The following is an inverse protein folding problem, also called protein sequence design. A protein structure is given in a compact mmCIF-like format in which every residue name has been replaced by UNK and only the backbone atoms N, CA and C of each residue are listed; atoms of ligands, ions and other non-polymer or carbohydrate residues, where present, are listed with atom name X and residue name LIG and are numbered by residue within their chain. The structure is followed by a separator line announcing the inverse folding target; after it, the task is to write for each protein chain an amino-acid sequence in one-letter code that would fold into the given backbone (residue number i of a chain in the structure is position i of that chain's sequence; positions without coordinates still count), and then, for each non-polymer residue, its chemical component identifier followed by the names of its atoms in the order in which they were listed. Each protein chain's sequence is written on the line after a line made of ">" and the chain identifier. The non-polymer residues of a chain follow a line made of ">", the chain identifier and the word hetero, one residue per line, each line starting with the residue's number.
data_IF_463065463200
#
_entry.id   IF_463065463200
#
_cell.length_a   1.000
_cell.length_b   1.000
_cell.length_c   1.000
_cell.angle_alpha   90.00
_cell.angle_beta   90.00
_cell.angle_gamma   90.00
#
_symmetry.space_group_name_H-M   'P 1'
#
loop_
_entity.id
_entity.type
_entity.pdbx_description
1 polymer ?
#
# COMPACT_ATOMS: atom_id res chain seq x y z
N UNK A 1 18.25 -14.11 -30.33
CA UNK A 1 18.66 -14.33 -29.03
C UNK A 1 17.79 -13.26 -28.66
N UNK A 2 16.54 -13.46 -27.53
CA UNK A 2 16.63 -11.96 -26.51
C UNK A 2 17.20 -12.13 -25.49
N UNK A 3 18.08 -11.46 -25.17
CA UNK A 3 18.93 -11.31 -24.28
C UNK A 3 17.91 -10.72 -23.10
N UNK A 4 17.88 -11.88 -22.10
CA UNK A 4 16.88 -11.38 -21.07
C UNK A 4 17.67 -9.84 -19.98
N UNK A 5 17.12 -9.24 -20.52
CA UNK A 5 17.81 -7.58 -19.85
C UNK A 5 17.32 -8.01 -17.95
N UNK A 6 18.87 -7.29 -17.50
CA UNK A 6 19.01 -7.49 -15.88
C UNK A 6 17.26 -6.53 -15.23
N UNK A 7 16.94 -7.39 -14.32
CA UNK A 7 15.50 -6.29 -13.99
C UNK A 7 15.92 -5.05 -12.87
N UNK A 8 14.70 -4.47 -13.37
CA UNK A 8 14.45 -3.07 -11.98
C UNK A 8 15.04 -3.28 -10.36
N UNK A 9 15.61 -2.56 -9.80
CA UNK A 9 16.51 -3.03 -8.43
C UNK A 9 16.36 -1.69 -8.11
N UNK A 10 15.47 -1.68 -6.52
CA UNK A 10 16.10 -0.30 -5.49
C UNK A 10 16.93 -1.01 -4.15
N UNK A 11 18.24 -0.22 -4.72
CA UNK A 11 19.47 -0.85 -4.04
C UNK A 11 19.79 -2.15 -4.04
N UNK A 12 19.48 -3.14 -3.22
CA UNK A 12 19.92 -4.75 -3.43
C UNK A 12 18.09 -5.41 -3.18
N UNK A 13 16.88 -5.06 -3.82
CA UNK A 13 16.20 -5.38 -3.41
C UNK A 13 15.46 -5.35 -4.66
N UNK A 14 14.88 -6.43 -5.54
CA UNK A 14 14.20 -6.41 -6.97
C UNK A 14 13.00 -5.44 -6.83
N UNK A 15 12.77 -5.01 -7.54
CA UNK A 15 11.04 -4.23 -7.78
C UNK A 15 9.80 -5.29 -7.90
N UNK A 16 10.12 -6.26 -8.59
CA UNK A 16 9.30 -7.71 -8.41
C UNK A 16 8.96 -8.41 -6.74
N UNK A 17 9.86 -8.11 -6.57
CA UNK A 17 10.20 -8.99 -4.94
C UNK A 17 9.28 -7.60 -3.98
N UNK A 18 9.92 -6.30 -3.93
CA UNK A 18 8.93 -5.29 -3.39
C UNK A 18 7.86 -5.12 -3.40
N UNK A 19 7.06 -4.85 -4.80
CA UNK A 19 5.70 -5.18 -5.35
C UNK A 19 5.42 -5.88 -4.86
N UNK A 20 5.32 -7.41 -5.03
CA UNK A 20 4.82 -8.39 -4.60
C UNK A 20 4.28 -8.64 -3.01
N UNK A 21 5.74 -7.87 -2.08
CA UNK A 21 5.72 -7.59 -0.84
C UNK A 21 4.10 -6.67 -0.52
N UNK A 22 4.27 -5.34 -0.64
CA UNK A 22 3.16 -4.44 -0.84
C UNK A 22 1.95 -5.00 -1.06
N UNK A 23 1.55 -5.86 -2.29
CA UNK A 23 0.73 -6.66 -2.62
C UNK A 23 -0.16 -7.30 -1.37
N UNK A 24 1.31 -8.51 -1.02
CA UNK A 24 0.69 -9.07 0.00
C UNK A 24 0.55 -8.25 1.66
N UNK A 25 0.99 -7.59 1.85
CA UNK A 25 0.47 -6.62 2.76
C UNK A 25 -1.14 -5.80 3.35
N UNK A 26 -1.15 -5.89 1.42
CA UNK A 26 -2.46 -5.50 1.76
C UNK A 26 -3.64 -6.11 1.37
N UNK A 27 -3.52 -7.42 1.56
CA UNK A 27 -4.66 -8.65 0.88
C UNK A 27 -5.05 -9.46 2.28
N UNK A 28 -4.57 -9.14 3.79
CA UNK A 28 -4.48 -9.82 4.95
C UNK A 28 -5.20 -8.84 5.58
N UNK A 29 -5.89 -7.86 5.33
CA UNK A 29 -6.83 -7.22 6.62
C UNK A 29 -8.49 -6.92 6.31
N UNK A 30 -9.03 -7.53 7.17
CA UNK A 30 -10.26 -7.69 7.88
C UNK A 30 -10.95 -6.72 8.60
N UNK A 31 -12.31 -7.19 9.15
CA UNK A 31 -12.55 -6.60 10.30
C UNK A 31 -13.04 -7.24 11.74
N UNK A 32 -12.68 -6.41 12.59
CA UNK A 32 -12.87 -6.69 13.83
C UNK A 32 -14.18 -7.42 14.06
N UNK A 33 -14.57 -7.68 15.26
CA UNK A 33 -15.70 -8.22 15.59
C UNK A 33 -16.65 -6.80 15.81
N UNK A 34 -18.12 -6.80 15.74
CA UNK A 34 -18.93 -5.59 16.28
C UNK A 34 -18.29 -4.24 15.50
N UNK A 35 -18.17 -3.95 14.60
CA UNK A 35 -17.79 -3.07 13.65
C UNK A 35 -18.75 -1.99 13.22
N UNK A 36 -18.44 -0.68 13.31
CA UNK A 36 -19.93 0.39 12.16
C UNK A 36 -19.72 0.54 11.05
N UNK A 37 -20.46 1.22 10.04
CA UNK A 37 -20.55 1.19 8.94
C UNK A 37 -19.46 1.99 8.40
N UNK A 38 -18.70 3.34 8.93
CA UNK A 38 -17.34 3.49 8.80
C UNK A 38 -16.51 2.94 8.81
N UNK A 39 -16.11 2.04 9.58
CA UNK A 39 -15.08 1.17 9.48
C UNK A 39 -15.10 -0.21 7.80
N UNK A 40 -16.23 -0.31 7.21
CA UNK A 40 -16.28 -0.85 5.89
C UNK A 40 -16.05 0.10 5.24
N UNK A 41 -16.54 1.09 4.87
CA UNK A 41 -16.34 2.70 4.21
C UNK A 41 -14.34 2.29 4.17
N UNK A 42 -14.00 2.46 5.18
CA UNK A 42 -12.25 2.54 5.33
C UNK A 42 -11.66 1.04 4.79
N UNK A 43 -12.27 -0.07 5.13
CA UNK A 43 -11.87 -1.38 4.44
C UNK A 43 -12.26 -1.12 3.03
N UNK A 44 -13.04 -0.63 2.54
CA UNK A 44 -13.94 -0.73 0.64
C UNK A 44 -12.23 0.17 0.56
N UNK A 45 -12.49 1.28 0.53
CA UNK A 45 -11.25 1.90 0.90
C UNK A 45 -9.69 1.82 0.45
N UNK A 46 -9.41 0.66 1.50
CA UNK A 46 -8.13 -0.44 1.41
C UNK A 46 -8.33 -0.96 0.21
N UNK A 47 -9.46 -1.77 -0.31
CA UNK A 47 -9.75 -2.93 -1.01
C UNK A 47 -9.60 -1.56 -2.47
N UNK A 48 -10.15 -0.84 -2.90
CA UNK A 48 -9.61 -0.19 -3.56
C UNK A 48 -8.49 0.40 -3.60
N UNK A 49 -7.71 0.51 -2.64
CA UNK A 49 -6.32 1.40 -3.17
C UNK A 49 -5.20 -0.06 -3.21
N UNK A 50 -5.86 -1.55 -3.16
CA UNK A 50 -4.59 -2.59 -3.47
C UNK A 50 -5.34 -2.79 -4.99
N UNK A 51 -6.20 -2.94 -5.49
CA UNK A 51 -6.60 -2.21 -6.64
C UNK A 51 -5.86 -1.50 -7.89
N UNK A 52 -5.71 -0.68 -7.52
CA UNK A 52 -4.73 0.56 -7.57
C UNK A 52 -3.63 0.44 -7.98
N UNK A 53 -3.11 -0.09 -7.15
CA UNK A 53 -1.41 -1.21 -6.92
C UNK A 53 -1.15 -2.27 -7.58
N UNK A 54 -2.04 -2.82 -7.53
CA UNK A 54 -2.51 -3.87 -8.44
C UNK A 54 -2.52 -3.80 -10.21
N UNK A 55 -3.29 -2.73 -10.30
CA UNK A 55 -3.20 -2.20 -11.93
C UNK A 55 -2.09 -1.98 -12.31
N UNK A 56 -1.58 -0.89 -11.46
CA UNK A 56 -0.15 -0.22 -11.73
C UNK A 56 0.57 -1.50 -11.82
N UNK A 57 1.21 -1.96 -11.17
CA UNK A 57 2.31 -3.27 -11.26
C UNK A 57 1.61 -3.98 -12.52
N UNK A 58 0.41 -4.20 -13.04
CA UNK A 58 0.28 -4.93 -14.46
C UNK A 58 0.67 -4.47 -15.35
N UNK A 59 0.42 -2.73 -15.57
CA UNK A 59 0.56 -2.23 -16.50
C UNK A 59 2.02 -1.95 -16.47
N UNK A 60 2.76 -1.77 -15.56
CA UNK A 60 4.32 -1.36 -15.56
C UNK A 60 4.94 -2.90 -16.09
N UNK A 61 4.31 -3.87 -15.69
CA UNK A 61 4.92 -5.32 -15.64
C UNK A 61 5.65 -5.52 -14.35
N UNK A 62 5.54 -5.04 -13.25
CA UNK A 62 6.42 -4.46 -12.18
C UNK A 62 6.84 -6.69 -11.74
N UNK A 63 5.92 -7.11 -11.71
CA UNK A 63 6.61 -8.87 -11.13
C UNK A 63 7.37 -9.72 -12.46
N UNK A 64 7.41 -9.29 -13.65
CA UNK A 64 7.97 -9.58 -14.71
C UNK A 64 9.93 -8.93 -14.63
N UNK A 65 10.14 -9.54 -14.22
CA UNK A 65 11.71 -9.17 -13.72
C UNK A 65 12.32 -9.24 -14.96
N UNK A 66 12.92 -7.96 -15.68
CA UNK A 66 13.64 -7.69 -16.75
C UNK A 66 13.01 -7.58 -18.01
N UNK A 67 11.13 -7.65 -18.02
CA UNK A 67 10.37 -7.37 -18.64
C UNK A 67 9.16 -6.48 -18.21
N UNK A 68 9.68 -5.46 -17.42
CA UNK A 68 9.28 -4.65 -16.95
C UNK A 68 8.76 -3.54 -18.00
N UNK A 69 7.72 -2.76 -18.50
CA UNK A 69 6.89 -1.72 -19.27
C UNK A 69 8.96 -0.99 -19.88
N UNK A 70 9.17 -0.73 -21.56
CA UNK A 70 10.28 -0.43 -21.74
C UNK A 70 10.25 1.30 -21.63
N UNK A 71 9.16 2.51 -21.26
CA UNK A 71 8.85 3.41 -20.50
C UNK A 71 9.88 3.66 -19.18
N UNK A 72 9.44 2.88 -18.52
CA UNK A 72 9.72 2.50 -16.85
C UNK A 72 10.97 2.03 -16.78
N UNK A 73 11.58 1.11 -18.18
CA UNK A 73 13.29 1.01 -17.62
C UNK A 73 13.75 2.31 -18.22
N UNK A 74 13.68 2.68 -19.10
CA UNK A 74 13.86 3.98 -19.96
C UNK A 74 14.19 4.95 -18.92
N UNK A 75 12.96 5.39 -18.21
CA UNK A 75 13.28 6.60 -17.40
C UNK A 75 13.87 6.10 -15.25
N UNK A 76 14.19 4.67 -15.45
CA UNK A 76 14.23 4.36 -14.56
C UNK A 76 15.23 5.14 -13.51
N UNK A 77 16.50 5.55 -14.34
CA UNK A 77 17.31 6.60 -13.31
C UNK A 77 17.06 8.02 -13.01
N UNK A 78 16.04 7.87 -13.39
CA UNK A 78 15.14 9.64 -12.96
C UNK A 78 14.09 9.02 -11.80
N UNK A 79 13.38 7.98 -11.87
CA UNK A 79 12.30 8.17 -11.68
C UNK A 79 11.85 6.70 -10.73
N UNK A 80 13.12 6.10 -10.46
CA UNK A 80 13.76 4.68 -9.91
C UNK A 80 13.83 4.64 -8.29
N UNK A 81 13.88 5.88 -7.92
CA UNK A 81 14.16 6.48 -6.18
C UNK A 81 12.73 6.87 -5.92
N UNK A 82 11.99 7.76 -6.45
CA UNK A 82 10.45 7.12 -6.32
C UNK A 82 9.19 6.49 -5.71
N UNK A 83 9.76 5.61 -7.43
CA UNK A 83 9.11 4.07 -7.42
C UNK A 83 9.59 3.42 -6.16
N UNK A 84 10.85 3.21 -5.98
CA UNK A 84 11.44 2.57 -4.79
C UNK A 84 10.99 3.06 -3.45
N UNK A 85 11.00 4.37 -3.08
CA UNK A 85 10.83 5.19 -1.61
C UNK A 85 9.00 4.80 -1.18
N UNK A 86 8.28 4.44 -2.68
CA UNK A 86 6.60 4.58 -2.26
C UNK A 86 6.45 2.85 -1.68
N UNK A 87 7.28 1.99 -2.81
CA UNK A 87 6.52 0.97 -2.55
C UNK A 87 7.32 0.13 -0.88
N UNK A 88 8.94 1.05 -0.61
CA UNK A 88 9.00 0.75 0.65
C UNK A 88 8.33 1.19 1.62
N UNK A 89 7.62 2.71 1.53
CA UNK A 89 6.65 2.92 2.31
C UNK A 89 5.55 2.06 2.73
N UNK A 90 5.25 1.65 2.02
CA UNK A 90 3.73 0.94 1.74
C UNK A 90 4.55 -0.20 2.51
N UNK A 91 5.48 -0.99 2.42
CA UNK A 91 6.08 -2.29 2.88
C UNK A 91 6.33 -2.30 4.59
N UNK A 92 7.14 -0.85 4.51
CA UNK A 92 7.45 -0.32 6.23
C UNK A 92 6.09 0.00 6.97
N UNK A 93 5.28 0.25 6.11
CA UNK A 93 3.99 0.40 7.36
C UNK A 93 3.10 -1.01 8.09
N UNK A 94 3.79 -1.95 7.37
CA UNK A 94 3.57 -3.60 8.18
C UNK A 94 4.32 -4.22 8.64
N UNK A 95 5.36 -3.48 8.58
CA UNK A 95 6.35 -4.32 8.98
C UNK A 95 6.66 -4.82 10.30
N UNK A 96 6.18 -4.02 11.45
CA UNK A 96 6.40 -4.16 12.74
C UNK A 96 4.69 -4.52 13.49
N UNK A 97 4.59 -5.45 13.43
CA UNK A 97 3.42 -6.56 13.68
C UNK A 97 2.95 -5.38 15.20
N UNK A 98 3.51 -5.54 16.52
CA UNK A 98 3.86 -5.08 18.08
C UNK A 98 2.98 -3.50 17.26
N UNK A 99 3.84 -2.96 16.41
CA UNK A 99 3.50 -1.48 16.02
C UNK A 99 2.14 -1.20 15.06
N UNK A 100 1.73 -2.49 14.23
CA UNK A 100 0.30 -2.41 13.48
C UNK A 100 -0.84 -2.17 14.43
N UNK A 101 -0.74 -2.75 15.69
CA UNK A 101 -2.17 -2.21 16.81
C UNK A 101 -2.15 -0.85 17.84
N UNK A 102 -0.69 -0.51 17.56
CA UNK A 102 -0.65 0.49 17.98
C UNK A 102 -0.48 1.89 17.38
N UNK A 103 0.04 1.50 15.98
CA UNK A 103 -0.20 2.58 14.99
C UNK A 103 -1.30 3.04 14.26
N UNK A 104 -1.79 1.73 13.85
CA UNK A 104 -2.74 1.54 12.51
C UNK A 104 -4.41 0.78 13.19
N UNK A 105 -4.24 0.38 15.26
CA UNK A 105 -5.38 -0.40 15.18
C UNK A 105 -5.85 -1.76 14.67
N UNK A 106 -4.65 -2.53 14.16
CA UNK A 106 -4.64 -3.76 13.65
C UNK A 106 -4.12 -4.49 14.92
N UNK A 107 -5.11 -5.64 14.91
CA UNK A 107 -4.48 -7.08 16.05
C UNK A 107 -4.93 -8.11 15.03
N UNK A 108 -3.40 -8.66 15.38
CA UNK A 108 -3.59 -10.20 14.11
C UNK A 108 -4.16 -11.28 14.80
N UNK A 109 -5.19 -12.03 14.09
CA UNK A 109 -6.25 -12.68 14.08
C UNK A 109 -6.05 -14.30 14.10
N UNK A 110 -5.60 -14.92 15.49
CA UNK A 110 -5.35 -15.93 16.07
C UNK A 110 -5.79 -17.04 14.88
N UNK A 111 -5.06 -17.99 14.68
CA UNK A 111 -5.31 -19.13 13.72
C UNK A 111 -6.16 -18.49 12.55
N UNK A 112 -6.09 -17.59 12.18
CA UNK A 112 -6.64 -16.99 11.22
C UNK A 112 -7.45 -17.76 9.55
N UNK A 113 -8.38 -18.43 9.45
CA UNK A 113 -8.47 -18.97 8.29
C UNK A 113 -9.63 -17.54 7.60
N UNK A 114 -9.73 -17.52 6.45
CA UNK A 114 -10.50 -16.43 5.47
C UNK A 114 -12.02 -16.35 6.46
N UNK A 115 -12.46 -17.56 6.43
CA UNK A 115 -14.08 -17.68 6.82
C UNK A 115 -14.09 -16.93 8.37
N UNK A 116 -13.14 -16.91 9.48
CA UNK A 116 -13.43 -16.49 10.52
C UNK A 116 -13.53 -14.55 10.65
N UNK A 117 -12.81 -14.44 9.60
CA UNK A 117 -12.47 -13.01 9.49
C UNK A 117 -13.83 -12.82 8.75
N UNK A 118 -14.79 -13.44 7.76
CA UNK A 118 -15.55 -12.94 6.81
C UNK A 118 -17.01 -12.77 7.77
N UNK A 119 -17.32 -13.68 8.30
CA UNK A 119 -18.35 -13.82 9.44
C UNK A 119 -18.75 -12.23 9.44
N UNK A 120 -18.30 -11.21 9.95
CA UNK A 120 -18.74 -10.50 10.69
C UNK A 120 -18.78 -8.94 9.57
N UNK A 121 -18.65 -9.58 8.55
CA UNK A 121 -18.68 -8.09 7.15
C UNK A 121 -19.93 -8.43 6.06
N UNK A 122 -20.14 -7.26 5.85
CA UNK A 122 -21.57 -6.93 5.47
C UNK A 122 -21.46 -7.99 4.06
N UNK A 123 -22.43 -8.37 3.63
CA UNK A 123 -22.40 -8.87 1.71
C UNK A 123 -21.82 -7.98 1.08
N UNK A 124 -22.13 -6.59 1.31
CA UNK A 124 -21.31 -5.66 -0.01
C UNK A 124 -20.26 -5.48 -0.16
N UNK A 125 -20.05 -5.38 1.59
CA UNK A 125 -17.94 -5.28 1.49
C UNK A 125 -17.29 -6.91 0.67
N UNK A 126 -18.03 -7.94 1.50
CA UNK A 126 -17.82 -9.69 1.48
C UNK A 126 -17.66 -9.59 -0.46
N UNK A 127 -18.67 -9.27 -1.13
CA UNK A 127 -18.45 -9.14 -2.72
C UNK A 127 -17.76 -8.37 -3.49
N UNK A 128 -17.50 -6.90 -2.52
CA UNK A 128 -16.16 -6.41 -3.17
C UNK A 128 -15.29 -6.95 -3.59
N UNK A 129 -14.51 -7.20 -1.91
CA UNK A 129 -13.57 -7.96 -1.29
C UNK A 129 -13.09 -9.16 -2.29
N UNK A 130 -14.45 -9.57 -2.26
CA UNK A 130 -14.23 -11.47 -3.47
C UNK A 130 -14.01 -11.38 -4.68
N UNK A 131 -14.05 -10.12 -4.97
CA UNK A 131 -14.44 -9.65 -6.89
C UNK A 131 -13.20 -9.21 -6.81
N UNK A 132 -12.84 -8.39 -6.01
CA UNK A 132 -11.51 -7.95 -6.28
C UNK A 132 -10.28 -8.37 -5.95
N UNK A 133 -10.04 -9.53 -4.68
CA UNK A 133 -9.49 -10.53 -4.60
C UNK A 133 -8.99 -11.63 -5.95
N UNK A 134 -10.51 -11.92 -6.35
CA UNK A 134 -9.71 -12.85 -7.57
C UNK A 134 -9.18 -12.43 -9.23
N UNK A 135 -9.92 -11.10 -8.80
CA UNK A 135 -9.26 -10.38 -10.21
C UNK A 135 -7.98 -10.23 -9.87
N UNK A 136 -7.39 -9.67 -8.57
CA UNK A 136 -5.99 -9.33 -8.31
C UNK A 136 -5.56 -10.78 -8.92
N UNK A 137 -5.88 -11.89 -8.12
CA UNK A 137 -5.03 -13.26 -8.19
C UNK A 137 -4.89 -13.92 -9.43
N UNK A 138 -5.96 -13.67 -10.38
CA UNK A 138 -5.42 -13.59 -11.57
C UNK A 138 -4.71 -13.28 -12.56
N UNK A 139 -3.80 -11.79 -11.81
CA UNK A 139 -2.66 -10.71 -12.38
C UNK A 139 -1.60 -10.96 -12.07
N UNK A 140 -1.62 -11.68 -10.72
CA UNK A 140 -0.40 -11.91 -9.50
C UNK A 140 -0.05 -13.57 -9.86
N UNK A 141 1.41 -13.97 -10.37
CA UNK A 141 2.16 -14.89 -10.14
C UNK A 141 1.84 -15.52 -9.19
N UNK A 142 1.19 -16.54 -8.46
CA UNK A 142 1.38 -17.73 -7.81
C UNK A 142 2.64 -17.44 -6.65
N UNK A 143 3.06 -16.12 -6.58
CA UNK A 143 4.46 -16.59 -5.05
C UNK A 143 4.61 -15.67 -4.33
N UNK A 144 3.46 -15.83 -3.10
CA UNK A 144 3.36 -15.40 -2.05
C UNK A 144 5.13 -15.20 -1.02
N UNK A 145 5.34 -14.27 -1.01
CA UNK A 145 6.75 -14.03 -0.17
C UNK A 145 6.40 -13.84 1.56
N UNK A 146 5.47 -13.59 2.45
CA UNK A 146 5.14 -13.24 3.28
C UNK A 146 4.33 -14.18 3.92
N UNK A 147 4.99 -14.67 6.01
CA UNK A 147 3.84 -15.63 6.18
C UNK A 147 2.29 -14.74 6.18
N UNK A 148 1.69 -15.24 5.49
CA UNK A 148 0.11 -14.57 5.45
C UNK A 148 -0.54 -14.45 7.12
N UNK A 149 -0.41 -13.19 7.68
CA UNK A 149 -1.00 -13.02 8.83
C UNK A 149 -2.26 -11.93 8.46
N UNK A 150 -3.52 -12.84 8.95
CA UNK A 150 -4.53 -11.61 8.68
C UNK A 150 -4.90 -10.42 9.98
N UNK A 151 -5.08 -9.34 9.94
CA UNK A 151 -5.22 -8.51 10.55
C UNK A 151 -6.46 -7.95 10.63
N UNK A 152 -6.85 -7.90 11.95
CA UNK A 152 -8.30 -6.93 11.94
C UNK A 152 -8.63 -5.59 12.49
N UNK A 153 -9.20 -4.83 12.37
CA UNK A 153 -9.21 -3.19 12.39
C UNK A 153 -9.82 -3.25 13.65
N UNK A 154 -9.17 -2.42 14.13
CA UNK A 154 -10.17 -2.44 15.79
C UNK A 154 -10.31 -1.15 16.23
N UNK A 155 -9.50 0.12 15.24
CA UNK A 155 -9.64 1.35 15.51
C UNK A 155 -9.57 2.33 14.40
N UNK A 156 -10.57 3.01 14.33
CA UNK A 156 -10.87 3.33 12.84
C UNK A 156 -10.06 4.66 12.55
N UNK A 157 -9.56 5.25 13.69
CA UNK A 157 -9.42 6.74 13.51
C UNK A 157 -7.39 6.08 13.32
N UNK A 158 -7.04 5.54 13.30
CA UNK A 158 -5.78 5.06 13.37
C UNK A 158 -5.64 3.77 12.15
N UNK A 159 -6.39 3.36 11.68
CA UNK A 159 -6.70 2.56 10.70
C UNK A 159 -6.51 3.95 9.07
N UNK A 160 -7.30 4.91 9.40
CA UNK A 160 -7.71 6.10 8.41
C UNK A 160 -6.01 6.62 8.49
N UNK A 161 -5.08 6.69 9.36
CA UNK A 161 -3.65 7.46 9.09
C UNK A 161 -3.15 5.95 8.24
N UNK A 162 -3.06 4.53 8.51
CA UNK A 162 -2.82 3.98 7.58
C UNK A 162 -3.26 4.00 6.12
N UNK A 163 -4.37 4.29 5.71
CA UNK A 163 -4.89 4.52 4.47
C UNK A 163 -4.22 5.77 3.98
N UNK A 164 -4.28 6.55 4.70
CA UNK A 164 -3.54 7.76 4.26
C UNK A 164 -1.89 8.06 3.83
N UNK A 165 -1.41 7.39 4.89
CA UNK A 165 0.26 6.54 4.10
C UNK A 165 0.04 5.85 2.71
N UNK A 166 -0.61 4.97 2.86
CA UNK A 166 -1.06 4.34 1.44
C UNK A 166 -1.27 4.81 0.44
N UNK A 167 -2.33 5.93 0.31
CA UNK A 167 -3.10 6.23 -0.19
C UNK A 167 -2.03 7.66 -1.30
N UNK A 168 -1.02 8.16 -0.45
CA UNK A 168 0.18 9.39 -0.90
C UNK A 168 0.66 8.44 -1.07
N UNK A 169 1.14 7.27 -1.29
CA UNK A 169 2.44 6.74 -1.72
C UNK A 169 1.66 6.09 -3.54
N UNK A 170 0.42 5.31 -3.39
CA UNK A 170 0.37 5.47 -4.82
C UNK A 170 -0.55 6.37 -5.11
N UNK A 171 -0.43 7.26 -4.92
CA UNK A 171 -0.85 8.76 -5.79
C UNK A 171 0.21 8.76 -5.74
N UNK A 172 1.21 8.78 -5.84
CA UNK A 172 2.55 9.59 -6.12
C UNK A 172 3.25 8.00 -7.32
N UNK A 173 3.26 6.72 -7.47
CA UNK A 173 3.20 6.05 -8.78
C UNK A 173 1.93 6.55 -9.39
N UNK A 174 1.14 6.88 -9.37
CA UNK A 174 0.06 7.61 -10.31
C UNK A 174 0.77 8.88 -11.26
N UNK A 175 1.20 9.45 -10.13
CA UNK A 175 1.87 11.03 -11.04
C UNK A 175 3.14 10.31 -11.71
N UNK A 176 3.75 8.91 -11.53
CA UNK A 176 4.61 8.44 -12.39
C UNK A 176 3.86 8.00 -13.31
N UNK A 177 2.80 7.34 -13.25
CA UNK A 177 2.18 6.80 -14.46
C UNK A 177 1.80 7.71 -15.57
N UNK A 178 1.28 9.29 -14.77
CA UNK A 178 1.13 10.36 -15.93
C UNK A 178 2.65 10.81 -16.45
N UNK A 179 3.38 10.89 -15.73
CA UNK A 179 4.70 11.28 -16.98
C UNK A 179 4.64 10.08 -17.66
N UNK A 180 4.44 8.64 -17.47
CA UNK A 180 4.77 8.02 -18.62
C UNK A 180 3.68 7.54 -19.67
N UNK A 181 2.60 8.48 -19.40
CA UNK A 181 1.42 8.62 -20.48
C UNK A 181 1.08 7.22 -20.37
N UNK A 182 0.93 6.64 -19.24
CA UNK A 182 -0.01 5.10 -18.71
C UNK A 182 -0.92 5.34 -18.02
N UNK A 183 -1.28 6.77 -17.50
CA UNK A 183 -2.42 6.80 -16.42
C UNK A 183 -3.57 6.29 -16.95
N UNK A 184 -3.97 7.09 -18.31
CA UNK A 184 -4.97 6.56 -18.69
C UNK A 184 -5.78 4.99 -18.75
N UNK A 185 -4.56 4.55 -18.97
CA UNK A 185 -4.98 3.07 -19.21
C UNK A 185 -4.87 2.17 -18.41
N UNK A 186 -4.34 2.70 -16.64
CA UNK A 186 -4.91 2.25 -15.50
C UNK A 186 -6.15 2.92 -15.07
N UNK A 187 -6.67 4.15 -15.79
CA UNK A 187 -7.75 4.28 -15.06
C UNK A 187 -9.42 3.56 -16.39
N UNK A 188 -9.23 3.19 -16.98
CA UNK A 188 -9.86 2.40 -18.00
C UNK A 188 -9.89 0.67 -16.89
N UNK A 189 -9.15 0.47 -17.12
CA UNK A 189 -8.70 -0.59 -16.33
C UNK A 189 -9.34 -0.83 -14.97
N UNK A 190 -9.27 0.17 -13.95
CA UNK A 190 -9.86 0.52 -12.82
C UNK A 190 -11.20 0.23 -12.93
N UNK A 191 -11.87 0.70 -14.15
CA UNK A 191 -13.17 0.86 -14.60
C UNK A 191 -13.93 -0.40 -14.88
N UNK A 192 -12.48 -1.38 -15.28
CA UNK A 192 -13.17 -2.58 -15.88
C UNK A 192 -13.39 -3.31 -14.88
N UNK A 193 -12.73 -2.81 -13.74
CA UNK A 193 -12.59 -3.76 -12.47
C UNK A 193 -14.20 -3.37 -11.83
N UNK A 194 -14.67 -2.34 -11.76
CA UNK A 194 -15.32 -1.74 -11.00
C UNK A 194 -16.57 -2.33 -11.86
N UNK A 195 -16.99 -2.56 -12.88
CA UNK A 195 -18.13 -2.69 -13.89
C UNK A 195 -18.26 -4.33 -13.50
N UNK A 196 -17.07 -5.20 -12.95
CA UNK A 196 -17.54 -6.50 -12.45
C UNK A 196 -18.70 -6.94 -11.25
N UNK A 197 -18.73 -5.55 -10.75
CA UNK A 197 -19.41 -5.45 -9.00
C UNK A 197 -20.91 -4.84 -9.79
N UNK A 198 -22.27 -5.66 -9.86
CA UNK A 198 -23.21 -5.40 -10.06
C UNK A 198 -24.18 -5.51 -8.81
N UNK A 199 -24.10 -5.80 -7.60
CA UNK A 199 -24.83 -5.55 -6.83
C UNK A 199 -24.71 -3.74 -5.87
N UNK A 200 -26.07 -3.26 -6.16
CA UNK A 200 -26.36 -1.92 -5.89
C UNK A 200 -25.78 -1.34 -4.61
N UNK A 201 -25.57 -2.78 -3.64
CA UNK A 201 -25.16 -1.81 -2.51
C UNK A 201 -23.80 -2.11 -1.77
N UNK A 202 -23.23 -3.28 -2.86
CA UNK A 202 -21.66 -3.05 -3.24
C UNK A 202 -21.45 -1.75 -3.59
N UNK A 203 -22.12 -1.57 -4.70
CA UNK A 203 -21.97 0.00 -5.70
C UNK A 203 -21.67 1.33 -4.95
N UNK A 204 -22.74 1.52 -4.11
CA UNK A 204 -22.93 2.35 -3.28
C UNK A 204 -21.79 2.42 -2.33
N UNK A 205 -21.57 1.68 -1.39
CA UNK A 205 -20.03 1.47 -0.64
C UNK A 205 -19.22 1.62 -1.23
N UNK A 206 -19.09 1.55 -2.45
CA UNK A 206 -17.60 1.94 -3.58
C UNK A 206 -17.82 3.61 -3.42
N UNK A 207 -19.11 4.07 -3.81
CA UNK A 207 -18.81 5.42 -4.19
C UNK A 207 -18.66 6.05 -2.50
N UNK A 208 -19.38 5.82 -1.63
CA UNK A 208 -19.34 6.12 -0.50
C UNK A 208 -17.54 6.45 -0.34
N UNK A 209 -16.91 5.13 -0.24
CA UNK A 209 -15.37 4.85 -0.07
C UNK A 209 -14.73 5.86 -1.07
N UNK A 210 -14.91 6.30 -1.88
CA UNK A 210 -14.24 7.02 -3.06
C UNK A 210 -14.42 8.49 -2.39
N UNK A 211 -15.72 8.51 -2.04
CA UNK A 211 -15.54 10.50 -1.41
C UNK A 211 -15.15 10.26 0.08
N UNK A 212 -14.89 9.82 0.68
CA UNK A 212 -14.37 9.64 1.90
C UNK A 212 -12.77 9.81 1.56
N UNK A 213 -12.35 9.15 0.73
CA UNK A 213 -10.35 8.94 0.11
C UNK A 213 -9.92 10.72 -0.05
N UNK A 214 -11.11 11.10 -0.58
CA UNK A 214 -11.19 12.91 -1.47
C UNK A 214 -11.40 13.55 -0.27
N UNK A 215 -11.90 13.20 1.11
CA UNK A 215 -11.87 13.74 2.25
C UNK A 215 -11.04 13.40 2.96
N UNK A 216 -9.69 12.26 3.17
CA UNK A 216 -8.64 12.17 3.79
C UNK A 216 -7.51 12.52 2.68
N UNK A 217 -7.39 12.63 1.56
CA UNK A 217 -6.09 12.93 0.85
C UNK A 217 -5.88 14.47 0.77
N UNK A 218 -6.89 15.10 1.25
CA UNK A 218 -6.53 16.89 2.09
C UNK A 218 -6.13 16.88 2.78
N UNK A 219 -5.63 15.80 4.28
CA UNK A 219 -5.16 16.00 5.02
C UNK A 219 -3.11 15.51 4.87
N UNK A 220 -3.20 14.56 3.72
CA UNK A 220 -1.78 14.37 3.51
C UNK A 220 -0.94 15.34 2.45
N UNK A 221 -1.72 16.10 1.99
CA UNK A 221 -1.56 17.00 0.93
C UNK A 221 -0.24 18.25 1.40
N UNK A 222 0.44 17.59 2.44
CA UNK A 222 1.44 18.77 2.68
C UNK A 222 3.08 18.44 3.18
N UNK A 223 3.42 16.91 2.33
CA UNK A 223 4.39 16.36 2.29
C UNK A 223 5.04 16.40 0.43
N UNK A 224 6.13 17.02 0.69
CA UNK A 224 6.78 16.65 -0.63
C UNK A 224 8.59 15.64 -0.38
N UNK A 225 8.45 15.03 -1.28
CA UNK A 225 9.74 13.92 -1.14
C UNK A 225 10.70 14.14 -2.32
N UNK A 226 11.56 14.92 -2.35
CA UNK A 226 12.67 15.08 -4.06
C UNK A 226 13.85 14.36 -3.77
N UNK A 227 14.27 13.84 -4.76
CA UNK A 227 15.47 13.06 -4.69
C UNK A 227 15.75 12.69 -3.34
N UNK A 228 14.68 11.82 -2.52
CA UNK A 228 15.41 10.89 -1.54
C UNK A 228 16.04 9.80 -1.98
N UNK A 229 17.36 9.26 -1.69
CA UNK A 229 17.80 7.76 -1.51
C UNK A 229 17.62 7.27 -0.42
N UNK A 230 16.72 5.96 -0.54
CA UNK A 230 17.17 4.91 0.38
C UNK A 230 17.85 3.76 0.35
N UNK A 231 19.45 3.84 0.70
CA UNK A 231 20.26 2.86 0.81
C UNK A 231 19.50 1.42 1.49
N UNK A 232 20.44 0.76 1.63
CA UNK A 232 20.62 -0.76 2.72
C UNK A 232 20.69 -0.28 3.42
N UNK A 233 19.48 -1.46 3.96
CA UNK A 233 19.52 -2.00 5.26
C UNK A 233 18.63 -0.18 6.25
N UNK A 234 17.67 0.34 5.27
CA UNK A 234 16.62 1.66 6.25
C UNK A 234 15.74 1.64 6.43
N UNK A 235 15.33 1.66 6.79
CA UNK A 235 14.03 1.46 7.44
C UNK A 235 13.14 2.73 7.22
N UNK A 236 12.54 3.35 6.47
CA UNK A 236 11.55 4.66 6.12
C UNK A 236 10.14 4.77 6.04
N UNK A 237 9.69 5.54 6.77
CA UNK A 237 7.86 5.78 6.52
C UNK A 237 7.84 7.29 6.65
N UNK A 238 7.32 7.46 5.33
CA UNK A 238 7.57 8.59 4.28
C UNK A 238 5.72 9.23 4.70
N UNK A 239 5.26 10.02 5.47
CA UNK A 239 4.16 10.13 5.82
C UNK A 239 3.66 10.48 7.14
N UNK A 240 2.27 10.55 7.69
CA UNK A 240 2.25 10.78 8.40
C UNK A 240 1.24 9.54 9.45
N UNK A 241 1.75 9.68 10.80
CA UNK A 241 1.84 8.59 11.52
C UNK A 241 1.29 8.40 12.80
N UNK A 242 -0.25 7.88 12.86
CA UNK A 242 -0.92 8.54 14.16
C UNK A 242 -1.51 9.84 14.19
N UNK A 243 -0.95 10.64 13.59
CA UNK A 243 -1.46 12.32 13.55
C UNK A 243 -1.72 12.81 12.23
N UNK A 244 -1.98 14.19 12.06
CA UNK A 244 -2.33 15.37 10.81
C UNK A 244 -0.97 16.25 11.75
N UNK A 245 -0.27 17.06 10.67
CA UNK A 245 -0.02 18.10 11.14
C UNK A 245 0.63 18.86 10.03
N UNK A 246 2.11 19.66 10.49
CA UNK A 246 2.84 20.52 9.58
C UNK A 246 3.11 19.85 8.14
N UNK A 247 3.17 20.35 7.21
CA UNK A 247 3.64 20.40 5.48
C UNK A 247 5.14 20.15 6.02
N UNK A 248 5.77 19.33 5.46
CA UNK A 248 7.34 19.61 5.07
C UNK A 248 7.57 19.08 4.00
N UNK A 249 9.00 19.76 3.85
CA UNK A 249 9.41 19.38 2.34
C UNK A 249 10.72 18.57 2.66
N UNK A 250 11.25 18.04 1.66
CA UNK A 250 12.57 16.63 2.23
C UNK A 250 13.44 17.20 1.14
N UNK A 251 14.34 17.50 0.46
CA UNK A 251 14.93 17.32 -0.48
C UNK A 251 16.31 16.65 -0.42
N UNK A 252 17.04 16.15 -1.51
CA UNK A 252 18.51 15.52 -1.38
C UNK A 252 18.81 14.71 -0.01
N UNK A 253 17.81 13.70 0.38
CA UNK A 253 17.71 13.07 1.74
C UNK A 253 18.41 11.70 0.98
N UNK A 254 19.93 11.12 1.71
CA UNK A 254 20.30 10.00 1.28
C UNK A 254 20.07 8.98 2.91
N UNK A 255 19.30 8.30 2.90
CA UNK A 255 19.02 7.03 4.35
C UNK A 255 19.91 6.15 3.73
N UNK A 256 20.87 5.76 4.81
CA UNK A 256 21.59 4.35 4.55
C UNK A 256 22.13 3.90 6.26
N UNK A 257 21.18 2.27 6.15
CA UNK A 257 21.21 1.64 7.57
C UNK A 257 20.41 2.25 8.71
N UNK A 258 19.85 3.37 8.16
CA UNK A 258 18.55 3.99 9.56
C UNK A 258 17.30 3.55 9.41
N UNK A 259 16.77 4.01 10.93
CA UNK A 259 15.16 3.94 10.88
C UNK A 259 14.78 5.56 10.95
N UNK A 260 14.43 5.85 9.74
CA UNK A 260 14.13 7.56 9.62
C UNK A 260 11.75 7.59 10.02
N UNK A 261 11.94 8.53 10.21
CA UNK A 261 10.18 8.82 10.04
C UNK A 261 10.34 9.94 8.98
N UNK A 262 9.66 10.28 7.98
CA UNK A 262 9.85 11.66 7.00
C UNK A 262 8.01 12.08 7.06
N UNK A 263 7.53 12.91 8.52
CA UNK A 263 6.34 13.35 8.60
C UNK A 263 5.74 13.65 9.85
N UNK A 264 4.57 13.98 10.26
CA UNK A 264 4.06 13.98 11.45
C UNK A 264 4.22 12.22 12.13
N UNK A 265 4.31 12.43 13.12
CA UNK A 265 4.05 11.27 13.94
C UNK A 265 3.86 11.72 15.46
N UNK A 266 2.38 10.76 16.00
CA UNK A 266 2.04 10.82 17.59
C UNK A 266 2.57 10.54 18.43
N UNK A 267 3.09 11.36 19.64
CA UNK A 267 4.05 10.49 20.83
C UNK A 267 3.60 9.17 21.27
N UNK A 268 2.07 8.65 20.78
CA UNK A 268 1.77 7.41 21.32
C UNK A 268 2.45 6.51 20.30
N UNK A 269 2.12 6.65 18.76
CA UNK A 269 3.13 5.66 18.30
C UNK A 269 4.67 6.03 17.76
N UNK A 270 5.40 6.90 18.37
CA UNK A 270 6.46 7.51 18.34
C UNK A 270 7.72 6.25 19.08
N UNK A 271 6.61 5.74 20.38
CA UNK A 271 7.35 5.13 20.96
C UNK A 271 7.34 3.39 20.30
N UNK A 272 6.51 2.90 19.41
CA UNK A 272 6.67 1.80 19.39
C UNK A 272 7.82 1.78 17.88
N UNK A 273 7.44 3.20 17.09
CA UNK A 273 8.06 2.85 16.03
C UNK A 273 9.83 3.00 16.21
N UNK A 274 10.34 3.28 17.25
CA UNK A 274 11.72 3.55 17.77
C UNK A 274 12.15 2.49 18.67
N UNK A 275 11.09 1.98 19.43
CA UNK A 275 11.65 0.90 20.09
C UNK A 275 11.16 -0.34 19.43
N UNK A 276 11.32 -0.45 18.34
CA UNK A 276 10.59 -2.21 17.24
C UNK A 276 12.40 -2.38 16.82
N UNK A 277 12.63 -3.43 18.12
CA UNK A 277 13.74 -3.69 17.67
C UNK A 277 14.99 -3.95 16.23
N UNK A 278 15.77 -3.67 15.46
CA UNK A 278 16.11 -4.11 14.44
C UNK A 278 16.41 -5.82 14.64
N UNK A 279 15.57 -6.94 13.88
CA UNK A 279 15.76 -8.41 14.28
C UNK A 279 17.40 -8.22 13.96
N UNK A 280 18.25 -8.71 14.91
CA UNK A 280 19.67 -9.16 14.86
C UNK A 280 20.23 -9.81 13.50
N UNK A 281 20.95 -9.65 12.84
CA UNK A 281 21.99 -9.87 11.93
C UNK A 281 22.24 -11.63 11.76
N UNK A 282 21.16 -12.33 11.40
CA UNK A 282 21.82 -13.72 11.30
C UNK A 282 21.72 -14.01 10.10
#
# INVERSE_FOLDING_TARGET
>A
MATEAAGLAVGAISLASLFTTCIDCLDYITLARNYGRDLEISLTQMSLLNQRLSIWGEIVKAQNEGFELPALREQWPQIGSTVGNALISIKEAFYDASGLEERYGLKAVPGGTNTAAKIHESKALNQIMDTFHIIQRRRQKETSVVKKTWWAVHDKKKFDDLLRTISFNIDNLEKISENLNILEKQKKKLALVMDEIDDEDSLKLLVEAEEADKNTASASSGHSFMNTIIGERARVIMGNAGTSGASHEFRDTKITGAHVHMGNMSGAVAKSFWNASTPEAK
#
